data_IF_736034912727
#
_entry.id   IF_736034912727
#
_cell.length_a   1.000
_cell.length_b   1.000
_cell.length_c   1.000
_cell.angle_alpha   90.00
_cell.angle_beta   90.00
_cell.angle_gamma   90.00
#
_symmetry.space_group_name_H-M   'P 1'
#
loop_
_entity.id
_entity.type
_entity.pdbx_description
1 polymer ?
#
# COMPACT_ATOMS: atom_id res chain seq x y z
N UNK A 1 12.07 20.28 9.33
CA UNK A 1 11.37 20.01 7.88
C UNK A 1 11.77 19.56 7.18
N UNK A 2 11.14 18.28 6.23
CA UNK A 2 11.97 17.45 5.54
C UNK A 2 11.86 18.04 4.00
N UNK A 3 12.92 18.30 3.64
CA UNK A 3 13.03 18.97 2.37
C UNK A 3 12.36 18.63 0.80
N UNK A 4 12.26 16.78 1.16
CA UNK A 4 12.25 16.64 -0.20
C UNK A 4 10.44 16.95 -0.35
N UNK A 5 9.49 16.76 0.93
CA UNK A 5 8.53 17.24 0.73
C UNK A 5 7.61 18.50 -0.01
N UNK A 6 8.76 19.36 0.15
CA UNK A 6 8.83 20.89 -0.15
C UNK A 6 9.30 20.89 -1.67
N UNK A 7 10.06 20.21 -1.73
CA UNK A 7 10.21 20.17 -3.03
C UNK A 7 9.70 19.62 -4.27
N UNK A 8 8.65 19.09 -4.38
CA UNK A 8 7.28 18.31 -4.72
C UNK A 8 6.82 16.95 -4.37
N UNK A 9 7.50 16.39 -3.50
CA UNK A 9 6.82 15.01 -3.29
C UNK A 9 4.91 15.35 -2.53
N UNK A 10 5.17 16.61 -1.55
CA UNK A 10 3.75 16.92 -0.99
C UNK A 10 2.65 17.56 -2.38
N UNK A 11 2.73 17.90 -3.16
CA UNK A 11 1.75 18.19 -4.76
C UNK A 11 2.09 16.79 -5.25
N UNK A 12 2.75 16.20 -5.47
CA UNK A 12 2.46 14.28 -6.26
C UNK A 12 2.05 13.60 -5.46
N UNK A 13 1.27 13.72 -4.04
CA UNK A 13 1.11 12.57 -3.08
C UNK A 13 -0.45 13.37 -2.76
N UNK A 14 -0.45 14.51 -3.16
CA UNK A 14 -2.22 15.04 -2.75
C UNK A 14 -2.74 15.29 -3.85
N UNK A 15 -2.71 15.35 -5.28
CA UNK A 15 -2.94 15.56 -6.31
C UNK A 15 -4.09 14.53 -6.96
N UNK A 16 -4.81 14.71 -7.80
CA UNK A 16 -5.84 13.65 -8.31
C UNK A 16 -4.71 12.36 -9.47
N UNK A 17 -4.01 13.08 -10.07
CA UNK A 17 -3.12 12.55 -10.77
C UNK A 17 -1.71 12.91 -10.61
N UNK A 18 -0.79 11.99 -10.55
CA UNK A 18 -1.11 10.10 -10.87
C UNK A 18 -1.85 9.72 -9.39
N UNK A 19 -2.32 8.43 -9.79
CA UNK A 19 -2.68 7.39 -8.76
C UNK A 19 -1.84 6.67 -8.34
N UNK A 20 -2.22 7.13 -6.66
CA UNK A 20 -0.98 6.85 -6.07
C UNK A 20 -1.28 5.06 -5.72
N UNK A 21 -0.40 3.92 -6.50
CA UNK A 21 -0.76 2.25 -6.03
C UNK A 21 -0.16 2.21 -4.64
N UNK A 22 -0.58 1.49 -3.99
CA UNK A 22 -0.54 1.47 -2.46
C UNK A 22 -0.94 0.45 -2.00
N UNK A 23 -0.31 -0.98 -1.25
CA UNK A 23 -0.87 -2.34 -0.76
C UNK A 23 -1.22 -1.35 0.95
N UNK A 24 -2.66 -1.48 1.35
CA UNK A 24 -2.68 -1.32 2.77
C UNK A 24 -2.56 0.36 2.88
N UNK A 25 -3.32 1.51 2.89
CA UNK A 25 -2.79 2.80 2.48
C UNK A 25 -3.24 3.13 4.35
N UNK A 26 -3.57 2.31 5.27
CA UNK A 26 -3.82 2.95 6.50
C UNK A 26 -3.15 3.67 7.30
N UNK A 27 -1.46 3.27 7.34
CA UNK A 27 -0.60 3.71 8.27
C UNK A 27 0.36 4.85 7.23
N UNK A 28 0.48 4.50 6.19
CA UNK A 28 1.43 5.66 5.13
C UNK A 28 0.31 7.23 5.45
N UNK A 29 -1.10 6.79 4.98
CA UNK A 29 -2.12 7.91 5.19
C UNK A 29 -2.02 8.35 6.68
N UNK A 30 -1.71 8.31 7.68
CA UNK A 30 -1.92 7.94 9.27
C UNK A 30 -0.46 8.79 9.42
N UNK A 31 0.72 8.63 8.92
CA UNK A 31 1.41 8.91 9.39
C UNK A 31 1.98 10.24 8.69
N UNK A 32 1.85 10.56 6.91
CA UNK A 32 2.04 11.26 6.19
C UNK A 32 0.97 12.71 6.86
N UNK A 33 0.22 12.17 7.14
CA UNK A 33 -0.67 13.58 7.75
C UNK A 33 -0.03 14.05 8.48
N UNK A 34 -0.16 12.91 9.53
CA UNK A 34 0.12 13.60 11.63
C UNK A 34 1.96 14.48 11.86
N UNK A 35 2.37 13.43 10.98
CA UNK A 35 3.75 13.65 11.21
C UNK A 35 4.43 14.64 9.79
N UNK A 36 4.11 14.89 8.35
CA UNK A 36 4.73 15.65 7.84
C UNK A 36 3.48 16.50 7.11
N UNK A 37 2.31 16.66 7.71
CA UNK A 37 1.06 17.58 7.13
C UNK A 37 1.09 17.12 5.18
N UNK A 38 1.03 15.51 4.76
CA UNK A 38 0.77 15.63 3.54
C UNK A 38 -0.58 14.92 3.54
N UNK A 39 -1.69 15.32 3.00
CA UNK A 39 -3.57 14.68 2.88
C UNK A 39 -3.21 14.04 1.50
N UNK A 40 -2.59 12.44 1.89
CA UNK A 40 -2.77 11.58 0.72
C UNK A 40 -4.19 11.49 0.04
N UNK A 41 -3.99 11.22 -0.99
CA UNK A 41 -5.28 11.34 -2.11
C UNK A 41 -4.80 10.59 -3.16
N UNK A 42 -6.45 10.10 -4.07
CA UNK A 42 -6.10 9.26 -5.43
C UNK A 42 -5.20 8.48 -5.47
N UNK A 43 -5.88 7.16 -3.97
CA UNK A 43 -4.76 5.97 -4.09
C UNK A 43 -5.66 4.80 -4.94
N UNK A 44 -5.05 4.03 -5.46
CA UNK A 44 -4.99 2.63 -5.64
C UNK A 44 -4.95 1.80 -4.48
N UNK A 45 -6.04 0.89 -3.78
CA UNK A 45 -5.49 0.36 -2.73
C UNK A 45 -5.52 -1.27 -3.09
N UNK A 46 -4.85 -2.05 -3.07
CA UNK A 46 -4.11 -3.50 -3.69
C UNK A 46 -5.19 -4.05 -3.04
N UNK A 47 -4.85 -4.20 -1.60
CA UNK A 47 -5.85 -5.00 -0.29
C UNK A 47 -6.92 -4.59 -0.64
N UNK A 48 -7.70 -3.43 -0.61
CA UNK A 48 -8.83 -3.07 -1.36
C UNK A 48 -9.17 -3.49 -2.08
N UNK A 49 -8.46 -3.66 -3.17
CA UNK A 49 -8.91 -4.49 -4.62
C UNK A 49 -8.69 -5.99 -4.35
N UNK A 50 -8.44 -6.45 -3.78
CA UNK A 50 -8.68 -8.30 -3.21
C UNK A 50 -9.46 -8.19 -2.60
N UNK A 51 -10.26 -7.60 -1.52
CA UNK A 51 -11.46 -7.63 -1.08
C UNK A 51 -12.69 -7.55 -1.73
N UNK A 52 -12.72 -6.79 -3.24
CA UNK A 52 -13.24 -6.42 -4.25
C UNK A 52 -13.69 -7.84 -4.72
N UNK A 53 -12.49 -7.65 -5.37
CA UNK A 53 -12.69 -9.19 -6.39
C UNK A 53 -12.92 -10.75 -5.47
N UNK A 54 -12.28 -10.59 -4.25
CA UNK A 54 -13.14 -11.63 -3.21
C UNK A 54 -14.23 -11.80 -2.98
N UNK A 55 -15.10 -10.53 -3.14
CA UNK A 55 -16.63 -10.70 -2.79
C UNK A 55 -16.96 -10.32 -4.36
N UNK A 56 -16.80 -9.99 -5.33
CA UNK A 56 -17.74 -10.84 -6.69
C UNK A 56 -17.33 -12.03 -6.99
N UNK A 57 -16.46 -12.84 -6.46
CA UNK A 57 -16.15 -14.15 -6.89
C UNK A 57 -17.14 -15.01 -5.78
N UNK A 58 -16.99 -14.78 -4.46
CA UNK A 58 -17.46 -15.86 -3.81
C UNK A 58 -19.27 -15.40 -3.17
N UNK A 59 -19.43 -13.61 -3.11
CA UNK A 59 -20.45 -12.72 -2.85
C UNK A 59 -20.18 -12.74 -1.52
N UNK A 60 -19.27 -13.25 -0.70
CA UNK A 60 -18.92 -12.66 0.79
C UNK A 60 -17.69 -11.70 0.50
N UNK A 61 -17.39 -10.79 1.65
CA UNK A 61 -16.16 -9.94 1.93
C UNK A 61 -15.37 -11.02 2.84
N UNK A 62 -14.14 -11.24 3.16
CA UNK A 62 -12.85 -12.33 3.41
C UNK A 62 -13.18 -11.56 4.61
N UNK A 63 -12.73 -12.30 6.19
CA UNK A 63 -12.69 -11.67 7.36
C UNK A 63 -11.05 -11.47 7.59
N UNK A 64 -10.53 -11.59 6.95
CA UNK A 64 -9.53 -11.30 6.85
C UNK A 64 -8.83 -10.70 5.87
N UNK A 65 -7.37 -10.06 5.74
CA UNK A 65 -6.69 -8.82 4.46
C UNK A 65 -5.60 -9.86 4.25
N UNK A 66 -5.71 -9.80 3.07
CA UNK A 66 -4.07 -10.47 2.40
C UNK A 66 -2.89 -9.23 2.68
N UNK A 67 -2.01 -9.60 3.19
CA UNK A 67 -0.65 -8.72 3.17
C UNK A 67 0.01 -8.72 1.85
N UNK A 68 0.99 -8.14 1.71
CA UNK A 68 1.48 -7.94 0.27
C UNK A 68 2.15 -9.04 -0.17
N UNK A 69 2.88 -9.49 0.87
CA UNK A 69 3.12 -11.10 0.24
C UNK A 69 2.41 -12.04 0.06
N UNK A 70 1.02 -12.51 0.71
CA UNK A 70 0.10 -13.28 0.26
C UNK A 70 -0.24 -12.88 -1.26
N UNK A 71 -0.62 -11.39 -1.71
CA UNK A 71 -1.21 -10.91 -2.36
C UNK A 71 -0.08 -11.15 -3.47
N UNK A 72 1.07 -10.84 -3.72
CA UNK A 72 2.18 -11.34 -4.54
C UNK A 72 2.16 -12.63 -5.12
N UNK A 73 2.07 -13.80 -3.88
CA UNK A 73 1.67 -15.10 -4.35
C UNK A 73 0.97 -15.40 -4.58
N UNK A 74 -0.25 -15.03 -4.74
CA UNK A 74 -1.71 -15.17 -5.45
C UNK A 74 -1.89 -14.47 -6.84
N UNK A 75 -1.47 -13.46 -7.05
CA UNK A 75 -1.99 -12.63 -8.09
C UNK A 75 -0.97 -12.92 -9.46
N UNK A 76 0.37 -13.27 -8.60
CA UNK A 76 1.70 -12.98 -10.10
C UNK A 76 2.16 -14.38 -9.37
N UNK A 77 2.32 -15.46 -8.76
CA UNK A 77 2.57 -16.82 -8.26
C UNK A 77 3.98 -17.04 -7.71
N UNK A 78 4.71 -15.86 -6.73
CA UNK A 78 6.01 -16.02 -6.17
C UNK A 78 5.69 -16.79 -4.82
N UNK A 79 6.76 -17.37 -4.61
CA UNK A 79 7.05 -17.79 -3.24
C UNK A 79 7.03 -17.63 -2.01
N UNK A 80 5.66 -16.91 -1.45
CA UNK A 80 6.01 -16.69 -0.40
C UNK A 80 7.41 -16.09 0.67
N UNK A 81 8.14 -17.11 1.07
CA UNK A 81 9.16 -17.53 1.82
C UNK A 81 10.35 -16.61 1.09
N UNK A 82 10.40 -16.66 -0.30
CA UNK A 82 11.06 -15.73 -0.67
C UNK A 82 10.90 -14.50 -0.78
N UNK A 83 9.63 -13.81 -0.79
CA UNK A 83 8.79 -12.10 -0.63
C UNK A 83 9.20 -12.25 0.73
N UNK A 84 8.74 -13.14 2.10
CA UNK A 84 8.82 -12.76 3.29
C UNK A 84 10.95 -12.81 3.54
N UNK A 85 11.35 -13.49 3.13
CA UNK A 85 12.70 -12.56 3.16
C UNK A 85 13.42 -11.89 2.79
N UNK A 86 12.87 -10.92 1.28
CA UNK A 86 13.10 -9.84 0.74
C UNK A 86 12.75 -8.99 1.97
N UNK A 87 11.26 -8.90 2.49
CA UNK A 87 11.05 -7.38 3.37
C UNK A 87 11.68 -7.39 4.18
N UNK A 88 11.79 -8.85 4.83
CA UNK A 88 12.48 -8.70 6.64
C UNK A 88 14.04 -8.33 6.14
N UNK A 89 14.69 -8.60 5.38
CA UNK A 89 16.34 -7.79 4.76
C UNK A 89 16.06 -6.59 4.63
N UNK A 90 14.86 -5.78 3.67
CA UNK A 90 14.53 -4.03 3.85
C UNK A 90 14.37 -3.46 5.20
N UNK A 91 13.24 -4.42 6.01
CA UNK A 91 13.64 -3.68 7.71
C UNK A 91 14.36 -3.65 7.99
N UNK A 92 15.19 -4.22 7.83
CA UNK A 92 16.73 -4.02 8.76
C UNK A 92 18.09 -3.53 8.41
N UNK A 93 17.46 -2.73 7.26
CA UNK A 93 18.36 -1.91 6.68
C UNK A 93 17.98 0.46 7.00
N UNK A 94 17.21 -0.25 7.69
CA UNK A 94 16.22 1.52 8.20
C UNK A 94 16.69 1.44 9.64
#
# INVERSE_FOLDING_TARGET
QYPAFDAGLKKLLECESPKKIVHDCRKISDCLYHKHNVKLNSVFDTQVGHLIVSRNKSGRIPKTVKTLAESLATYLGFKSNVIEEILKKSLLKT
#
